data_IF_942348072938
#
_entry.id   IF_942348072938
#
_cell.length_a   1.000
_cell.length_b   1.000
_cell.length_c   1.000
_cell.angle_alpha   90.00
_cell.angle_beta   90.00
_cell.angle_gamma   90.00
#
_symmetry.space_group_name_H-M   'P 1'
#
loop_
_entity.id
_entity.type
_entity.pdbx_description
1 polymer ?
2 non-polymer ?
3 water ?
#
# COMPACT_ATOMS: atom_id res chain seq x y z
N UNK A 4 -5.03 0.33 -28.06
CA UNK A 4 -3.59 0.48 -28.50
C UNK A 4 -3.11 -0.85 -29.07
N UNK A 5 -2.51 -0.89 -30.27
CA UNK A 5 -2.04 -2.15 -30.84
C UNK A 5 -0.89 -2.71 -29.99
N UNK A 6 -0.93 -4.01 -29.70
CA UNK A 6 0.26 -4.85 -29.42
C UNK A 6 1.31 -4.58 -30.52
N UNK A 7 2.60 -4.70 -30.19
CA UNK A 7 3.74 -4.38 -31.09
C UNK A 7 4.23 -2.94 -30.95
N UNK A 8 3.36 -2.04 -30.47
CA UNK A 8 3.62 -0.56 -30.37
C UNK A 8 4.85 -0.27 -29.51
N UNK A 9 5.83 0.47 -30.05
CA UNK A 9 7.13 0.83 -29.41
C UNK A 9 7.05 2.20 -28.72
N UNK A 10 7.13 2.22 -27.38
CA UNK A 10 7.16 3.47 -26.55
C UNK A 10 8.60 3.89 -26.25
N UNK A 11 8.80 5.20 -26.14
CA UNK A 11 10.14 5.82 -25.95
C UNK A 11 10.08 6.60 -24.64
N UNK A 12 10.81 6.15 -23.63
CA UNK A 12 10.71 6.75 -22.28
C UNK A 12 11.67 7.95 -22.29
N UNK A 13 11.55 8.83 -21.30
CA UNK A 13 12.35 10.08 -21.20
C UNK A 13 13.83 9.72 -21.22
N UNK A 14 14.19 8.53 -20.73
CA UNK A 14 15.61 8.12 -20.63
C UNK A 14 16.14 7.75 -22.03
N UNK A 15 15.22 7.55 -22.99
CA UNK A 15 15.55 7.13 -24.36
C UNK A 15 15.53 5.63 -24.51
N UNK A 16 15.04 4.90 -23.49
CA UNK A 16 14.81 3.45 -23.58
C UNK A 16 13.50 3.19 -24.33
N UNK A 17 13.43 2.04 -24.99
CA UNK A 17 12.34 1.72 -25.95
C UNK A 17 11.67 0.44 -25.45
N UNK A 18 10.35 0.48 -25.46
CA UNK A 18 9.47 -0.50 -24.77
C UNK A 18 8.42 -0.95 -25.78
N UNK A 19 8.40 -2.28 -26.01
CA UNK A 19 7.40 -2.90 -26.90
C UNK A 19 6.30 -3.46 -26.02
N UNK A 20 5.06 -3.15 -26.34
CA UNK A 20 3.85 -3.51 -25.55
C UNK A 20 3.48 -4.99 -25.74
N UNK A 21 2.71 -5.53 -24.78
CA UNK A 21 2.01 -6.83 -24.88
C UNK A 21 0.48 -6.71 -24.74
N UNK A 22 -0.16 -7.71 -24.15
CA UNK A 22 -1.65 -7.80 -24.06
C UNK A 22 -2.15 -7.08 -22.80
N UNK A 23 -3.27 -6.38 -22.88
CA UNK A 23 -3.81 -5.75 -21.66
C UNK A 23 -3.92 -6.82 -20.57
N UNK A 24 -3.51 -6.50 -19.35
CA UNK A 24 -3.53 -7.50 -18.24
C UNK A 24 -4.47 -6.97 -17.15
N UNK A 25 -5.37 -6.07 -17.51
CA UNK A 25 -6.36 -5.49 -16.58
C UNK A 25 -6.50 -3.99 -16.77
N UNK A 26 -7.03 -3.29 -15.77
CA UNK A 26 -7.23 -1.82 -15.74
C UNK A 26 -7.95 -1.45 -14.44
N UNK A 27 -7.65 -0.27 -13.90
CA UNK A 27 -8.42 0.33 -12.80
C UNK A 27 -9.24 1.50 -13.34
N UNK A 28 -9.71 2.36 -12.44
CA UNK A 28 -10.13 3.73 -12.76
C UNK A 28 -8.91 4.61 -12.89
N UNK A 29 -8.70 5.17 -14.09
CA UNK A 29 -7.57 6.05 -14.46
C UNK A 29 -6.44 5.21 -15.04
N UNK A 30 -6.61 3.88 -15.21
CA UNK A 30 -5.45 3.06 -15.61
C UNK A 30 -5.73 1.90 -16.56
N UNK A 31 -5.00 1.81 -17.67
CA UNK A 31 -4.90 0.58 -18.49
C UNK A 31 -3.50 -0.01 -18.27
N UNK A 32 -3.40 -1.32 -18.13
CA UNK A 32 -2.13 -2.06 -17.82
C UNK A 32 -1.90 -3.08 -18.94
N UNK A 33 -0.70 -3.04 -19.54
CA UNK A 33 -0.22 -3.92 -20.62
C UNK A 33 1.07 -4.60 -20.16
N UNK A 34 1.38 -5.78 -20.69
CA UNK A 34 2.74 -6.37 -20.58
C UNK A 34 3.65 -5.52 -21.45
N UNK A 35 4.96 -5.65 -21.24
CA UNK A 35 5.99 -4.88 -21.97
C UNK A 35 7.33 -5.61 -21.89
N UNK A 36 8.15 -5.43 -22.92
CA UNK A 36 9.53 -5.96 -23.05
C UNK A 36 10.43 -4.81 -23.49
N UNK A 37 11.69 -4.75 -23.02
CA UNK A 37 12.66 -3.85 -23.63
C UNK A 37 12.87 -4.39 -25.05
N UNK A 38 13.37 -3.57 -25.95
CA UNK A 38 13.49 -3.98 -27.38
C UNK A 38 14.87 -4.56 -27.62
N UNK A 39 15.77 -4.44 -26.64
CA UNK A 39 17.18 -4.93 -26.77
C UNK A 39 17.34 -6.29 -26.08
N UNK A 40 16.78 -6.49 -24.88
CA UNK A 40 16.91 -7.76 -24.08
C UNK A 40 15.92 -8.82 -24.59
N UNK A 41 15.93 -10.05 -24.05
CA UNK A 41 15.12 -11.16 -24.59
C UNK A 41 13.61 -10.96 -24.45
N UNK A 42 12.81 -11.90 -24.96
CA UNK A 42 11.32 -11.88 -24.88
C UNK A 42 10.78 -13.20 -24.29
N UNK A 43 11.64 -14.01 -23.66
CA UNK A 43 11.27 -15.32 -23.04
C UNK A 43 10.49 -15.04 -21.76
N UNK A 44 10.44 -13.77 -21.33
CA UNK A 44 10.28 -13.38 -19.91
C UNK A 44 9.73 -11.94 -19.82
N UNK A 45 8.42 -11.77 -19.69
CA UNK A 45 7.75 -10.46 -19.47
C UNK A 45 7.87 -10.06 -18.00
N UNK A 46 8.94 -9.34 -17.64
CA UNK A 46 9.23 -8.88 -16.26
C UNK A 46 8.55 -7.53 -16.03
N UNK A 47 8.12 -6.86 -17.10
CA UNK A 47 7.76 -5.42 -17.09
C UNK A 47 6.29 -5.26 -17.49
N UNK A 48 5.64 -4.22 -16.96
CA UNK A 48 4.27 -3.77 -17.36
C UNK A 48 4.31 -2.27 -17.60
N UNK A 49 3.30 -1.76 -18.29
CA UNK A 49 3.17 -0.32 -18.65
C UNK A 49 1.81 0.16 -18.17
N UNK A 50 1.78 1.02 -17.15
CA UNK A 50 0.55 1.71 -16.67
C UNK A 50 0.40 2.95 -17.55
N UNK A 51 -0.85 3.27 -17.93
CA UNK A 51 -1.22 4.41 -18.84
C UNK A 51 -2.42 5.16 -18.27
N UNK A 52 -2.46 6.48 -18.45
CA UNK A 52 -3.60 7.31 -18.02
C UNK A 52 -3.86 8.35 -19.09
N UNK A 53 -3.10 9.43 -19.09
CA UNK A 53 -3.27 10.53 -20.07
C UNK A 53 -2.33 11.69 -19.71
N UNK A 57 -4.04 12.82 -13.52
CA UNK A 57 -3.77 13.19 -12.13
C UNK A 57 -3.08 12.09 -11.33
N UNK A 58 -3.82 11.06 -10.86
CA UNK A 58 -3.26 10.08 -9.91
C UNK A 58 -2.00 9.34 -10.36
N UNK A 59 -1.86 9.08 -11.67
CA UNK A 59 -0.64 8.46 -12.26
C UNK A 59 0.56 9.39 -12.00
N UNK A 60 0.37 10.71 -12.16
CA UNK A 60 1.44 11.71 -11.94
C UNK A 60 1.90 11.64 -10.48
N UNK A 61 0.97 11.43 -9.55
CA UNK A 61 1.28 11.23 -8.11
C UNK A 61 2.23 10.04 -7.96
N UNK A 62 1.88 8.90 -8.58
CA UNK A 62 2.74 7.70 -8.62
C UNK A 62 4.09 8.08 -9.23
N UNK A 63 4.05 8.77 -10.37
CA UNK A 63 5.29 9.08 -11.11
C UNK A 63 6.22 9.80 -10.13
N UNK A 64 5.72 10.86 -9.50
CA UNK A 64 6.46 11.63 -8.47
C UNK A 64 6.93 10.63 -7.42
N UNK A 65 6.04 9.80 -6.90
CA UNK A 65 6.45 8.89 -5.82
C UNK A 65 7.65 8.08 -6.32
N UNK A 66 7.44 7.37 -7.43
CA UNK A 66 8.35 6.32 -7.93
C UNK A 66 9.69 6.91 -8.36
N UNK A 67 9.71 8.09 -8.96
CA UNK A 67 10.98 8.71 -9.42
C UNK A 67 11.83 9.05 -8.20
N UNK A 68 11.19 9.60 -7.16
CA UNK A 68 11.89 10.10 -5.96
C UNK A 68 12.31 8.91 -5.09
N UNK A 69 11.41 7.94 -4.87
CA UNK A 69 11.52 6.99 -3.73
C UNK A 69 12.05 5.63 -4.22
N UNK A 70 11.61 5.13 -5.38
CA UNK A 70 11.84 3.72 -5.79
C UNK A 70 13.15 3.53 -6.58
N UNK A 71 14.28 4.07 -6.09
CA UNK A 71 15.63 3.92 -6.71
C UNK A 71 16.22 2.52 -6.41
N UNK A 72 16.57 1.75 -7.43
CA UNK A 72 17.01 0.33 -7.25
C UNK A 72 18.14 0.21 -6.20
N UNK A 73 19.29 0.82 -6.44
CA UNK A 73 20.50 0.60 -5.60
C UNK A 73 20.25 1.08 -4.17
N UNK A 74 19.61 2.24 -4.02
CA UNK A 74 19.25 2.82 -2.68
C UNK A 74 18.45 1.81 -1.86
N UNK A 75 17.41 1.23 -2.48
CA UNK A 75 16.61 0.07 -1.99
C UNK A 75 17.55 -1.11 -1.70
N UNK A 76 18.52 -1.40 -2.58
CA UNK A 76 19.59 -2.42 -2.40
C UNK A 76 20.39 -2.13 -1.12
N UNK A 77 20.87 -0.89 -0.95
CA UNK A 77 21.64 -0.48 0.25
C UNK A 77 20.81 -0.76 1.52
N UNK A 78 19.52 -0.39 1.49
CA UNK A 78 18.55 -0.47 2.63
C UNK A 78 18.35 -1.93 3.07
N UNK A 79 17.91 -2.79 2.15
CA UNK A 79 17.64 -4.24 2.39
C UNK A 79 18.85 -4.86 3.11
N UNK A 80 20.05 -4.70 2.55
CA UNK A 80 21.33 -5.27 3.05
C UNK A 80 21.53 -4.87 4.53
N UNK A 81 21.37 -3.60 4.86
CA UNK A 81 21.62 -3.08 6.24
C UNK A 81 20.66 -3.76 7.20
N UNK A 82 19.34 -3.65 6.96
CA UNK A 82 18.28 -4.05 7.90
C UNK A 82 18.04 -5.56 7.86
N UNK A 83 18.78 -6.30 7.03
CA UNK A 83 18.69 -7.79 6.95
C UNK A 83 17.25 -8.21 6.63
N UNK A 84 16.57 -7.49 5.72
CA UNK A 84 15.24 -7.90 5.18
C UNK A 84 15.51 -8.86 4.03
N UNK A 85 14.67 -9.87 3.83
CA UNK A 85 14.80 -10.78 2.67
C UNK A 85 14.46 -9.97 1.43
N UNK A 86 13.58 -8.97 1.59
CA UNK A 86 13.15 -8.09 0.48
C UNK A 86 12.38 -6.88 1.03
N UNK A 87 12.10 -5.92 0.15
CA UNK A 87 11.23 -4.74 0.44
C UNK A 87 10.07 -4.67 -0.54
N UNK A 88 8.85 -4.71 -0.02
CA UNK A 88 7.61 -4.71 -0.85
C UNK A 88 7.39 -3.38 -1.53
N UNK A 89 8.24 -3.01 -2.46
CA UNK A 89 8.08 -1.80 -3.29
C UNK A 89 8.31 -2.24 -4.73
N UNK A 90 7.36 -1.99 -5.64
CA UNK A 90 7.56 -2.31 -7.05
C UNK A 90 8.73 -1.47 -7.61
N UNK A 91 9.56 -2.08 -8.47
CA UNK A 91 10.67 -1.37 -9.13
C UNK A 91 10.12 -0.51 -10.29
N UNK A 92 10.73 0.66 -10.50
CA UNK A 92 10.41 1.66 -11.55
C UNK A 92 11.53 1.72 -12.58
N UNK A 93 11.20 1.65 -13.87
CA UNK A 93 12.16 1.49 -15.00
C UNK A 93 12.23 2.73 -15.91
N UNK A 94 11.21 3.58 -15.89
CA UNK A 94 11.17 4.80 -16.72
C UNK A 94 9.75 5.13 -17.05
N UNK A 95 9.58 6.23 -17.77
CA UNK A 95 8.27 6.86 -18.04
C UNK A 95 8.45 7.80 -19.23
N UNK A 96 7.35 8.33 -19.74
CA UNK A 96 7.38 9.32 -20.83
C UNK A 96 5.98 9.52 -21.33
N UNK A 97 5.84 10.07 -22.54
CA UNK A 97 4.56 10.35 -23.22
C UNK A 97 4.47 9.54 -24.51
N UNK A 98 3.25 9.37 -25.01
CA UNK A 98 2.99 8.70 -26.31
C UNK A 98 1.62 9.15 -26.85
N UNK A 99 1.54 9.35 -28.19
CA UNK A 99 0.33 9.71 -28.97
C UNK A 99 -0.47 8.44 -29.33
N UNK A 100 -1.79 8.49 -29.16
CA UNK A 100 -2.80 7.41 -29.47
C UNK A 100 -3.90 7.83 -30.47
N UNK A 101 -4.46 9.04 -30.32
CA UNK A 101 -5.28 9.76 -31.33
C UNK A 101 -4.48 11.01 -31.71
N UNK A 102 -4.97 12.19 -31.34
CA UNK A 102 -4.18 13.44 -31.24
C UNK A 102 -3.94 13.81 -29.78
N UNK A 103 -4.56 13.06 -28.85
CA UNK A 103 -4.34 13.16 -27.38
C UNK A 103 -3.02 12.46 -27.02
N UNK A 104 -2.27 13.00 -26.06
CA UNK A 104 -1.02 12.42 -25.50
C UNK A 104 -1.33 11.67 -24.20
N UNK A 105 -0.62 10.57 -23.95
CA UNK A 105 -0.78 9.75 -22.72
C UNK A 105 0.55 9.63 -22.00
N UNK A 106 0.50 9.66 -20.67
CA UNK A 106 1.63 9.42 -19.76
C UNK A 106 1.69 7.91 -19.49
N UNK A 107 2.87 7.31 -19.54
CA UNK A 107 3.07 5.88 -19.21
C UNK A 107 4.22 5.75 -18.22
N UNK A 108 4.14 4.72 -17.40
CA UNK A 108 5.20 4.34 -16.45
C UNK A 108 5.45 2.85 -16.63
N UNK A 109 6.70 2.46 -16.85
CA UNK A 109 7.12 1.03 -16.93
C UNK A 109 7.44 0.57 -15.52
N UNK A 110 6.71 -0.44 -15.02
CA UNK A 110 6.78 -0.95 -13.63
C UNK A 110 7.26 -2.41 -13.61
N UNK A 111 7.72 -2.87 -12.43
CA UNK A 111 7.97 -4.31 -12.15
C UNK A 111 6.67 -5.06 -12.35
N UNK A 112 6.74 -6.26 -12.96
CA UNK A 112 5.55 -7.12 -13.12
C UNK A 112 5.34 -7.84 -11.78
N UNK A 113 4.08 -8.01 -11.41
CA UNK A 113 3.68 -8.60 -10.11
C UNK A 113 2.45 -9.46 -10.33
N UNK A 114 2.15 -10.33 -9.37
CA UNK A 114 1.04 -11.28 -9.43
C UNK A 114 -0.28 -10.65 -9.03
N UNK A 115 -1.13 -11.45 -8.40
CA UNK A 115 -2.57 -11.17 -8.13
C UNK A 115 -2.68 -10.36 -6.83
N UNK A 116 -3.73 -9.54 -6.69
CA UNK A 116 -3.96 -8.70 -5.48
C UNK A 116 -4.70 -9.54 -4.42
N UNK A 117 -4.53 -9.17 -3.16
CA UNK A 117 -4.98 -9.97 -1.98
C UNK A 117 -6.51 -9.98 -1.86
N UNK A 118 -7.20 -8.92 -2.27
CA UNK A 118 -8.68 -8.88 -2.12
C UNK A 118 -9.25 -10.00 -2.98
N UNK A 119 -8.76 -10.13 -4.21
CA UNK A 119 -9.18 -11.19 -5.17
C UNK A 119 -9.08 -12.54 -4.48
N UNK A 120 -8.05 -12.74 -3.65
CA UNK A 120 -7.69 -14.06 -3.07
C UNK A 120 -7.91 -14.02 -1.56
N UNK A 121 -8.97 -13.34 -1.11
CA UNK A 121 -9.38 -13.30 0.32
C UNK A 121 -9.98 -14.66 0.70
N UNK A 122 -9.87 -15.10 1.97
CA UNK A 122 -9.96 -16.53 2.42
C UNK A 122 -11.36 -17.09 2.75
N UNK A 123 -12.02 -16.45 3.70
CA UNK A 123 -13.43 -16.76 4.04
C UNK A 123 -14.00 -15.36 4.26
N UNK A 124 -14.89 -14.89 3.39
CA UNK A 124 -15.34 -13.49 3.49
C UNK A 124 -14.06 -12.73 3.14
N UNK A 125 -13.73 -11.69 3.90
CA UNK A 125 -12.45 -11.02 3.67
C UNK A 125 -11.47 -11.35 4.76
N UNK A 126 -11.24 -12.65 4.97
CA UNK A 126 -10.43 -13.02 6.14
C UNK A 126 -9.21 -13.88 5.80
N UNK A 127 -8.06 -13.54 6.36
CA UNK A 127 -6.86 -14.39 6.26
C UNK A 127 -6.51 -14.94 7.64
N UNK A 128 -5.67 -15.97 7.67
CA UNK A 128 -5.20 -16.62 8.94
C UNK A 128 -4.37 -15.60 9.72
N UNK A 129 -4.59 -15.53 11.03
CA UNK A 129 -3.94 -14.56 11.96
C UNK A 129 -2.47 -14.36 11.59
N UNK A 130 -1.68 -15.44 11.56
CA UNK A 130 -0.20 -15.35 11.40
C UNK A 130 0.13 -14.78 10.02
N UNK A 131 -0.80 -14.88 9.06
CA UNK A 131 -0.67 -14.23 7.73
C UNK A 131 -0.95 -12.73 7.90
N UNK A 132 -2.02 -12.40 8.63
CA UNK A 132 -2.47 -11.01 8.91
C UNK A 132 -1.32 -10.28 9.63
N UNK A 133 -0.65 -10.96 10.54
CA UNK A 133 0.45 -10.37 11.36
C UNK A 133 1.72 -10.21 10.53
N UNK A 134 1.96 -11.06 9.53
CA UNK A 134 3.19 -10.98 8.71
C UNK A 134 3.04 -9.84 7.69
N UNK A 135 1.88 -9.78 7.05
CA UNK A 135 1.47 -8.69 6.13
C UNK A 135 1.70 -7.32 6.78
N UNK A 136 1.28 -7.16 8.04
CA UNK A 136 1.44 -5.92 8.83
C UNK A 136 2.91 -5.59 9.06
N UNK A 137 3.72 -6.62 9.29
CA UNK A 137 5.19 -6.47 9.51
C UNK A 137 5.81 -6.10 8.16
N UNK A 138 5.48 -6.84 7.10
CA UNK A 138 6.00 -6.56 5.73
C UNK A 138 5.73 -5.08 5.43
N UNK A 139 4.47 -4.62 5.53
CA UNK A 139 4.10 -3.20 5.25
C UNK A 139 4.86 -2.28 6.20
N UNK A 140 5.08 -2.67 7.46
CA UNK A 140 5.92 -1.83 8.36
C UNK A 140 7.30 -1.61 7.73
N UNK A 141 7.89 -2.64 7.10
CA UNK A 141 9.17 -2.50 6.36
C UNK A 141 9.00 -1.44 5.27
N UNK A 142 7.93 -1.55 4.48
CA UNK A 142 7.68 -0.63 3.34
C UNK A 142 7.44 0.78 3.88
N UNK A 143 6.56 0.93 4.85
CA UNK A 143 6.23 2.25 5.44
C UNK A 143 7.49 2.94 5.97
N UNK A 144 8.34 2.24 6.72
CA UNK A 144 9.59 2.84 7.24
C UNK A 144 10.31 3.47 6.05
N UNK A 145 10.52 2.70 4.98
CA UNK A 145 11.27 3.15 3.80
C UNK A 145 10.63 4.39 3.20
N UNK A 146 9.33 4.36 2.84
CA UNK A 146 8.68 5.51 2.11
C UNK A 146 8.64 6.73 3.01
N UNK A 147 8.27 6.55 4.29
CA UNK A 147 8.25 7.62 5.32
C UNK A 147 9.61 8.32 5.39
N UNK A 148 10.67 7.53 5.50
CA UNK A 148 12.08 7.97 5.55
C UNK A 148 12.39 8.78 4.28
N UNK A 149 11.65 8.57 3.19
CA UNK A 149 11.86 9.23 1.88
C UNK A 149 10.72 10.23 1.64
N UNK A 150 10.13 10.74 2.73
CA UNK A 150 9.28 11.96 2.72
C UNK A 150 7.88 11.63 2.19
N UNK A 151 7.50 10.35 2.11
CA UNK A 151 6.24 9.93 1.45
C UNK A 151 5.36 9.09 2.39
N UNK A 152 4.05 9.36 2.34
CA UNK A 152 3.00 8.47 2.91
C UNK A 152 2.22 7.88 1.75
N UNK A 153 1.67 6.69 1.94
CA UNK A 153 0.85 5.99 0.94
C UNK A 153 -0.58 6.55 0.92
N UNK A 154 -1.21 6.66 2.10
CA UNK A 154 -2.56 7.20 2.32
C UNK A 154 -3.70 6.31 1.83
N UNK A 155 -3.45 5.06 1.45
CA UNK A 155 -4.53 4.17 0.93
C UNK A 155 -4.24 2.67 1.05
N UNK A 156 -3.39 2.25 1.99
CA UNK A 156 -3.20 0.81 2.32
C UNK A 156 -4.57 0.09 2.40
N UNK A 157 -4.67 -1.08 1.77
CA UNK A 157 -5.87 -1.95 1.68
C UNK A 157 -5.56 -3.15 0.78
N UNK A 158 -6.28 -4.27 0.96
CA UNK A 158 -6.04 -5.56 0.27
C UNK A 158 -5.87 -5.36 -1.25
N UNK A 159 -6.67 -4.51 -1.88
CA UNK A 159 -6.73 -4.39 -3.35
C UNK A 159 -5.40 -3.85 -3.91
N UNK A 160 -4.56 -3.28 -3.03
CA UNK A 160 -3.27 -2.63 -3.34
C UNK A 160 -2.09 -3.43 -2.75
N UNK A 161 -2.34 -4.62 -2.22
CA UNK A 161 -1.27 -5.55 -1.80
C UNK A 161 -1.20 -6.62 -2.88
N UNK A 162 -0.10 -6.69 -3.62
CA UNK A 162 0.10 -7.67 -4.73
C UNK A 162 1.17 -8.69 -4.33
N UNK A 163 0.98 -9.95 -4.70
CA UNK A 163 2.00 -11.02 -4.58
C UNK A 163 3.00 -10.79 -5.71
N UNK A 164 4.27 -11.13 -5.47
CA UNK A 164 5.35 -11.05 -6.48
C UNK A 164 5.00 -11.79 -7.75
N UNK A 165 5.62 -11.41 -8.86
CA UNK A 165 5.55 -12.20 -10.12
C UNK A 165 6.61 -13.29 -9.98
N UNK A 166 7.88 -12.89 -9.94
CA UNK A 166 9.03 -13.78 -9.64
C UNK A 166 8.72 -14.61 -8.39
N UNK A 167 8.57 -13.97 -7.22
CA UNK A 167 8.35 -14.70 -5.93
C UNK A 167 6.97 -14.37 -5.37
N UNK A 168 5.98 -15.26 -5.60
CA UNK A 168 4.68 -15.22 -4.91
C UNK A 168 4.59 -15.18 -3.38
N UNK A 169 5.61 -15.64 -2.65
CA UNK A 169 5.63 -15.55 -1.15
C UNK A 169 6.12 -14.15 -0.77
N UNK A 170 6.39 -13.30 -1.76
CA UNK A 170 6.74 -11.86 -1.58
C UNK A 170 5.50 -10.99 -1.81
N UNK A 171 5.30 -10.00 -0.95
CA UNK A 171 4.13 -9.07 -1.03
C UNK A 171 4.65 -7.64 -1.20
N UNK A 172 3.88 -6.86 -1.97
CA UNK A 172 4.27 -5.54 -2.52
C UNK A 172 3.09 -4.55 -2.38
N UNK A 173 3.38 -3.34 -1.92
CA UNK A 173 2.38 -2.27 -1.74
C UNK A 173 2.38 -1.41 -3.00
N UNK A 174 1.23 -1.27 -3.64
CA UNK A 174 1.13 -0.61 -4.96
C UNK A 174 0.08 0.50 -4.92
N UNK A 175 -0.12 1.19 -6.04
CA UNK A 175 -1.11 2.27 -6.25
C UNK A 175 -0.76 3.43 -5.32
N UNK A 176 0.28 4.19 -5.66
CA UNK A 176 0.68 5.39 -4.91
C UNK A 176 -0.02 6.63 -5.50
N UNK A 177 -1.26 6.44 -5.96
CA UNK A 177 -2.07 7.53 -6.57
C UNK A 177 -2.60 8.53 -5.55
N UNK A 178 -2.74 8.15 -4.27
CA UNK A 178 -3.08 9.08 -3.15
C UNK A 178 -1.87 9.33 -2.24
N UNK A 179 -0.65 9.00 -2.70
CA UNK A 179 0.59 9.16 -1.89
C UNK A 179 0.88 10.66 -1.77
N UNK A 180 1.47 11.05 -0.66
CA UNK A 180 1.65 12.47 -0.29
C UNK A 180 3.06 12.67 0.30
N UNK A 181 3.71 13.75 -0.13
CA UNK A 181 5.05 14.13 0.34
C UNK A 181 4.89 15.02 1.57
N UNK A 182 4.91 14.41 2.77
CA UNK A 182 4.56 15.02 4.08
C UNK A 182 5.77 15.82 4.61
N UNK A 183 6.98 15.52 4.14
CA UNK A 183 8.25 16.08 4.68
C UNK A 183 9.15 16.63 3.57
N UNK A 184 8.71 17.53 2.67
CA UNK A 184 9.58 17.97 1.58
C UNK A 184 10.90 18.59 2.09
N UNK A 185 12.01 17.91 1.80
CA UNK A 185 13.39 18.29 2.22
C UNK A 185 13.41 18.65 3.71
N UNK A 186 12.83 17.78 4.54
CA UNK A 186 12.85 17.86 6.01
C UNK A 186 11.78 18.78 6.58
N UNK A 187 10.98 19.45 5.76
CA UNK A 187 9.95 20.41 6.22
C UNK A 187 8.63 19.67 6.41
N UNK A 188 8.35 19.23 7.64
CA UNK A 188 7.10 18.52 7.97
C UNK A 188 5.92 19.48 7.71
N UNK A 189 4.82 19.00 7.16
CA UNK A 189 3.68 19.90 6.90
C UNK A 189 3.13 20.33 8.25
N UNK A 190 2.51 21.50 8.27
CA UNK A 190 1.79 22.02 9.45
C UNK A 190 0.47 21.26 9.53
N UNK A 191 -0.12 21.22 10.72
CA UNK A 191 -1.48 20.71 10.99
C UNK A 191 -2.50 21.82 10.63
N UNK A 192 -3.38 21.57 9.66
CA UNK A 192 -4.54 22.46 9.37
C UNK A 192 -5.73 21.60 8.95
N UNK A 193 -6.76 21.48 9.79
CA UNK A 193 -8.03 20.84 9.40
C UNK A 193 -8.64 21.64 8.24
N UNK A 194 -9.02 20.98 7.15
CA UNK A 194 -9.74 21.62 6.02
C UNK A 194 -10.94 20.75 5.65
N UNK A 195 -12.18 21.14 6.00
CA UNK A 195 -13.36 20.35 5.68
C UNK A 195 -13.48 20.12 4.17
N UNK A 196 -13.07 21.10 3.35
CA UNK A 196 -13.17 21.08 1.88
C UNK A 196 -12.31 19.94 1.30
N UNK A 197 -11.23 19.57 1.99
CA UNK A 197 -10.30 18.48 1.59
C UNK A 197 -10.59 17.23 2.42
N UNK A 198 -11.79 17.16 3.00
CA UNK A 198 -12.18 16.14 4.01
C UNK A 198 -12.65 14.83 3.38
N UNK A 199 -12.30 13.71 4.02
CA UNK A 199 -12.83 12.35 3.72
C UNK A 199 -12.42 11.89 2.33
N UNK A 200 -11.18 12.13 1.95
CA UNK A 200 -10.60 11.40 0.80
C UNK A 200 -10.07 10.08 1.38
N UNK A 201 -9.70 9.17 0.47
CA UNK A 201 -9.22 7.81 0.75
C UNK A 201 -10.32 6.79 0.52
N UNK A 202 -10.02 5.53 0.82
CA UNK A 202 -11.04 4.47 0.99
C UNK A 202 -11.70 4.62 2.36
N UNK A 203 -12.96 5.05 2.34
CA UNK A 203 -13.76 5.38 3.56
C UNK A 203 -13.60 4.30 4.63
N UNK A 204 -13.56 3.03 4.23
CA UNK A 204 -13.46 1.85 5.13
C UNK A 204 -12.18 1.95 5.96
N UNK A 205 -11.07 2.44 5.38
CA UNK A 205 -9.73 2.29 5.99
C UNK A 205 -9.01 3.63 6.16
N UNK A 206 -9.59 4.75 5.71
CA UNK A 206 -8.90 6.07 5.66
C UNK A 206 -8.70 6.61 7.07
N UNK A 207 -7.64 7.37 7.32
CA UNK A 207 -7.27 7.89 8.67
C UNK A 207 -8.20 9.03 9.08
N UNK A 208 -8.30 9.26 10.41
CA UNK A 208 -9.11 10.35 11.00
C UNK A 208 -8.52 11.69 10.53
N UNK A 209 -7.19 11.84 10.53
CA UNK A 209 -6.54 12.98 9.83
C UNK A 209 -7.15 13.13 8.42
N UNK A 210 -7.22 12.06 7.62
CA UNK A 210 -7.87 12.13 6.30
C UNK A 210 -9.35 12.58 6.43
N UNK A 211 -10.11 12.07 7.40
CA UNK A 211 -11.55 12.42 7.59
C UNK A 211 -11.70 13.92 7.86
N UNK A 212 -10.75 14.48 8.61
CA UNK A 212 -10.76 15.89 9.09
C UNK A 212 -10.04 16.80 8.10
N UNK A 213 -9.65 16.31 6.92
CA UNK A 213 -9.04 17.13 5.84
C UNK A 213 -7.67 17.67 6.22
N UNK A 214 -6.94 16.94 7.09
CA UNK A 214 -5.54 17.24 7.48
C UNK A 214 -4.60 16.63 6.42
N UNK A 215 -3.44 17.24 6.20
CA UNK A 215 -2.44 16.70 5.27
C UNK A 215 -1.95 15.36 5.86
N UNK A 216 -1.84 14.32 5.06
CA UNK A 216 -1.52 12.98 5.58
C UNK A 216 -0.09 13.03 6.11
N UNK A 217 0.17 12.56 7.32
CA UNK A 217 1.53 12.37 7.90
C UNK A 217 1.76 10.88 8.20
N UNK A 218 2.86 10.54 8.86
CA UNK A 218 3.30 9.14 9.06
C UNK A 218 2.26 8.33 9.85
N UNK A 219 1.71 8.90 10.92
CA UNK A 219 0.79 8.17 11.84
C UNK A 219 -0.43 7.66 11.03
N UNK A 220 -0.99 8.48 10.12
CA UNK A 220 -2.21 8.12 9.34
C UNK A 220 -2.00 6.76 8.64
N UNK A 221 -0.82 6.50 8.09
CA UNK A 221 -0.49 5.21 7.42
C UNK A 221 -0.56 4.10 8.47
N UNK A 222 -0.10 4.41 9.68
CA UNK A 222 0.00 3.39 10.74
C UNK A 222 -1.42 3.06 11.17
N UNK A 223 -2.22 4.08 11.41
CA UNK A 223 -3.68 3.92 11.71
C UNK A 223 -4.36 3.04 10.65
N UNK A 224 -4.12 3.34 9.39
CA UNK A 224 -4.74 2.66 8.23
C UNK A 224 -4.36 1.18 8.30
N UNK A 225 -3.08 0.89 8.54
CA UNK A 225 -2.59 -0.51 8.57
C UNK A 225 -3.33 -1.24 9.69
N UNK A 226 -3.44 -0.58 10.85
CA UNK A 226 -4.21 -1.03 12.01
C UNK A 226 -5.61 -1.46 11.59
N UNK A 227 -6.37 -0.54 10.96
CA UNK A 227 -7.77 -0.83 10.57
C UNK A 227 -7.75 -2.04 9.63
N UNK A 228 -6.81 -2.06 8.68
CA UNK A 228 -6.69 -3.15 7.68
C UNK A 228 -6.54 -4.50 8.39
N UNK A 229 -5.47 -4.67 9.16
CA UNK A 229 -5.26 -5.90 9.95
C UNK A 229 -6.61 -6.31 10.58
N UNK A 230 -7.29 -5.41 11.28
CA UNK A 230 -8.56 -5.72 11.98
C UNK A 230 -9.59 -6.33 11.01
N UNK A 231 -9.59 -5.83 9.78
CA UNK A 231 -10.54 -6.25 8.72
C UNK A 231 -10.16 -7.65 8.23
N UNK A 232 -8.86 -7.91 8.08
CA UNK A 232 -8.34 -9.19 7.54
C UNK A 232 -8.50 -10.31 8.59
N UNK A 233 -8.72 -9.98 9.86
CA UNK A 233 -8.77 -11.00 10.92
C UNK A 233 -10.21 -11.31 11.27
N UNK A 234 -10.89 -10.28 11.78
CA UNK A 234 -12.26 -10.44 12.30
C UNK A 234 -13.28 -10.50 11.17
N UNK A 235 -12.91 -10.17 9.95
CA UNK A 235 -13.83 -10.37 8.81
C UNK A 235 -14.71 -9.19 8.44
N UNK A 236 -14.60 -8.08 9.17
CA UNK A 236 -15.37 -6.87 8.83
C UNK A 236 -15.12 -5.82 9.90
N UNK A 237 -15.74 -4.66 9.75
CA UNK A 237 -15.42 -3.57 10.68
C UNK A 237 -16.70 -3.06 11.31
N UNK A 238 -16.62 -2.59 12.57
CA UNK A 238 -17.76 -2.02 13.27
C UNK A 238 -18.62 -1.10 12.40
N UNK A 239 -17.98 -0.43 11.43
CA UNK A 239 -18.64 0.62 10.60
C UNK A 239 -18.99 0.11 9.21
N UNK A 240 -18.99 -1.21 8.99
CA UNK A 240 -19.42 -1.85 7.71
C UNK A 240 -20.78 -1.27 7.27
N UNK A 241 -21.62 -0.88 8.21
CA UNK A 241 -22.96 -0.30 7.96
C UNK A 241 -22.82 1.08 7.31
N UNK A 242 -22.03 1.97 7.95
CA UNK A 242 -22.08 3.43 7.69
C UNK A 242 -21.12 3.87 6.57
N UNK A 243 -20.75 2.99 5.64
CA UNK A 243 -19.73 3.33 4.61
C UNK A 243 -20.19 4.52 3.75
N UNK A 244 -21.48 4.79 3.68
CA UNK A 244 -22.01 5.84 2.77
C UNK A 244 -22.10 7.14 3.54
N UNK A 245 -22.08 7.12 4.88
CA UNK A 245 -21.99 8.36 5.72
C UNK A 245 -20.57 8.48 6.33
N UNK A 246 -19.61 9.11 5.62
CA UNK A 246 -18.23 9.19 6.10
C UNK A 246 -18.04 9.79 7.49
N UNK A 247 -18.93 10.70 7.88
CA UNK A 247 -18.93 11.33 9.23
C UNK A 247 -19.25 10.25 10.26
N UNK A 248 -20.21 9.39 9.93
CA UNK A 248 -20.55 8.20 10.75
C UNK A 248 -19.31 7.31 10.87
N UNK A 249 -18.56 7.14 9.77
CA UNK A 249 -17.35 6.29 9.79
C UNK A 249 -16.31 6.95 10.70
N UNK A 250 -16.19 8.28 10.61
CA UNK A 250 -15.17 9.03 11.38
C UNK A 250 -15.45 8.86 12.87
N UNK A 251 -16.69 9.04 13.30
CA UNK A 251 -17.04 8.99 14.75
C UNK A 251 -16.84 7.55 15.24
N UNK A 252 -17.06 6.56 14.38
CA UNK A 252 -16.91 5.13 14.72
C UNK A 252 -15.45 4.84 15.09
N UNK A 253 -14.56 5.09 14.13
CA UNK A 253 -13.09 5.07 14.25
C UNK A 253 -12.65 5.83 15.51
N UNK A 254 -13.20 7.02 15.72
CA UNK A 254 -12.86 7.88 16.89
C UNK A 254 -13.20 7.12 18.16
N UNK A 255 -14.40 6.50 18.22
CA UNK A 255 -14.90 5.72 19.38
C UNK A 255 -14.01 4.49 19.57
N UNK A 256 -13.57 3.85 18.48
CA UNK A 256 -12.77 2.61 18.58
C UNK A 256 -11.46 2.94 19.28
N UNK A 257 -10.85 4.09 18.96
CA UNK A 257 -9.48 4.43 19.41
C UNK A 257 -9.57 4.97 20.83
N UNK A 258 -10.61 5.74 21.14
CA UNK A 258 -10.85 6.33 22.48
C UNK A 258 -11.20 5.23 23.48
N UNK A 259 -11.66 4.06 23.02
CA UNK A 259 -12.12 2.93 23.87
C UNK A 259 -11.18 1.72 23.77
N UNK A 260 -9.92 1.93 23.40
CA UNK A 260 -8.92 0.84 23.29
C UNK A 260 -8.43 0.49 24.69
N UNK A 261 -7.91 -0.74 24.93
CA UNK A 261 -7.91 -1.81 23.93
C UNK A 261 -9.21 -2.61 23.75
N UNK A 262 -10.13 -2.55 24.70
CA UNK A 262 -11.32 -3.45 24.70
C UNK A 262 -12.09 -3.36 23.37
N UNK A 263 -12.41 -2.16 22.86
CA UNK A 263 -13.11 -1.96 21.54
C UNK A 263 -12.64 -3.02 20.52
N UNK A 264 -11.36 -3.34 20.57
CA UNK A 264 -10.68 -4.21 19.57
C UNK A 264 -10.62 -5.64 20.12
N UNK A 265 -10.27 -5.82 21.38
CA UNK A 265 -10.21 -7.18 21.98
C UNK A 265 -11.59 -7.86 21.82
N UNK A 266 -12.68 -7.14 22.04
CA UNK A 266 -14.04 -7.73 22.02
C UNK A 266 -14.45 -8.19 20.62
N UNK A 267 -13.91 -7.60 19.58
CA UNK A 267 -14.39 -7.75 18.18
C UNK A 267 -13.96 -9.11 17.61
N UNK A 268 -12.76 -9.56 17.95
CA UNK A 268 -12.18 -10.83 17.44
C UNK A 268 -13.14 -11.98 17.69
N UNK A 269 -13.29 -12.91 16.74
CA UNK A 269 -13.97 -14.17 17.04
C UNK A 269 -13.04 -14.99 17.96
N UNK A 270 -13.59 -15.99 18.64
CA UNK A 270 -12.94 -16.68 19.78
C UNK A 270 -11.69 -17.44 19.32
N UNK A 271 -11.74 -18.05 18.14
CA UNK A 271 -10.61 -18.85 17.62
C UNK A 271 -9.57 -17.97 16.95
N UNK A 272 -9.20 -16.87 17.59
CA UNK A 272 -8.26 -15.87 17.03
C UNK A 272 -8.06 -14.83 18.12
N UNK A 273 -7.05 -14.00 18.03
CA UNK A 273 -6.82 -13.00 19.10
C UNK A 273 -6.57 -11.64 18.46
N UNK A 274 -6.91 -10.57 19.16
CA UNK A 274 -6.57 -9.21 18.69
C UNK A 274 -5.67 -8.50 19.71
N UNK A 275 -4.92 -9.24 20.52
CA UNK A 275 -3.97 -8.65 21.51
C UNK A 275 -2.95 -7.79 20.75
N UNK A 276 -2.39 -8.32 19.65
CA UNK A 276 -1.33 -7.64 18.85
C UNK A 276 -1.92 -6.44 18.13
N UNK A 277 -3.03 -6.61 17.45
CA UNK A 277 -3.70 -5.54 16.66
C UNK A 277 -4.14 -4.41 17.60
N UNK A 278 -4.66 -4.76 18.77
CA UNK A 278 -5.09 -3.81 19.82
C UNK A 278 -3.89 -3.02 20.30
N UNK A 279 -2.84 -3.72 20.76
CA UNK A 279 -1.63 -3.05 21.27
C UNK A 279 -1.16 -2.13 20.14
N UNK A 280 -1.06 -2.66 18.93
CA UNK A 280 -0.57 -1.94 17.74
C UNK A 280 -1.32 -0.61 17.60
N UNK A 281 -2.65 -0.64 17.60
CA UNK A 281 -3.46 0.60 17.52
C UNK A 281 -3.23 1.49 18.75
N UNK A 282 -3.02 0.90 19.94
CA UNK A 282 -2.81 1.70 21.17
C UNK A 282 -1.53 2.52 20.96
N UNK A 283 -0.54 1.87 20.36
CA UNK A 283 0.78 2.47 20.14
C UNK A 283 0.65 3.51 19.02
N UNK A 284 -0.19 3.23 18.03
CA UNK A 284 -0.44 4.14 16.89
C UNK A 284 -1.19 5.39 17.36
N UNK A 285 -2.03 5.29 18.39
CA UNK A 285 -2.90 6.42 18.82
C UNK A 285 -2.06 7.43 19.59
N UNK A 286 -0.96 6.99 20.21
CA UNK A 286 -0.11 7.84 21.07
C UNK A 286 0.93 8.62 20.26
N UNK A 287 0.76 8.73 18.94
CA UNK A 287 1.66 9.50 18.05
C UNK A 287 1.08 10.91 17.81
N UNK A 288 1.88 11.92 18.10
CA UNK A 288 1.58 13.31 17.70
C UNK A 288 1.65 13.38 16.17
N UNK A 289 1.09 14.45 15.60
CA UNK A 289 0.94 14.62 14.15
C UNK A 289 2.27 14.36 13.43
N UNK A 290 3.39 14.87 13.96
CA UNK A 290 4.75 14.89 13.32
C UNK A 290 5.72 13.89 14.00
N UNK A 291 5.21 12.92 14.72
CA UNK A 291 6.07 11.98 15.46
C UNK A 291 6.54 10.86 14.53
N UNK A 292 7.79 10.42 14.67
CA UNK A 292 8.33 9.25 13.94
C UNK A 292 7.78 8.00 14.58
N UNK A 293 7.04 7.13 13.85
CA UNK A 293 6.62 5.85 14.43
C UNK A 293 7.84 5.01 14.82
N UNK A 294 7.72 4.27 15.91
CA UNK A 294 8.72 3.27 16.37
C UNK A 294 8.44 1.95 15.66
N UNK A 295 8.88 1.87 14.40
CA UNK A 295 8.69 0.71 13.50
C UNK A 295 9.16 -0.54 14.23
N UNK A 296 10.38 -0.54 14.79
CA UNK A 296 10.97 -1.79 15.35
C UNK A 296 10.03 -2.27 16.47
N UNK A 297 9.58 -1.37 17.35
CA UNK A 297 8.73 -1.75 18.50
C UNK A 297 7.41 -2.32 17.99
N UNK A 298 6.83 -1.72 16.94
CA UNK A 298 5.52 -2.13 16.38
C UNK A 298 5.63 -3.53 15.77
N UNK A 299 6.81 -3.89 15.25
CA UNK A 299 7.01 -5.22 14.63
C UNK A 299 7.10 -6.24 15.76
N UNK A 300 7.65 -5.85 16.90
CA UNK A 300 7.66 -6.71 18.11
C UNK A 300 6.20 -6.89 18.55
N UNK A 301 5.43 -5.82 18.66
CA UNK A 301 3.99 -5.86 19.04
C UNK A 301 3.25 -6.86 18.13
N UNK A 302 3.55 -6.84 16.83
CA UNK A 302 2.86 -7.69 15.85
C UNK A 302 3.37 -9.12 15.94
N UNK A 303 4.53 -9.32 16.57
CA UNK A 303 5.22 -10.64 16.69
C UNK A 303 5.81 -10.78 18.08
N UNK A 304 4.97 -10.86 19.12
CA UNK A 304 5.45 -10.75 20.49
C UNK A 304 6.34 -11.93 20.89
N UNK A 305 6.30 -13.04 20.14
CA UNK A 305 7.08 -14.28 20.43
C UNK A 305 8.36 -14.33 19.58
N UNK A 306 8.76 -13.23 18.93
CA UNK A 306 9.94 -13.20 18.05
C UNK A 306 10.03 -14.41 17.12
N UNK A 307 8.92 -14.81 16.49
CA UNK A 307 8.84 -15.91 15.49
C UNK A 307 9.49 -15.46 14.18
N UNK A 308 10.20 -16.34 13.43
CA UNK A 308 10.55 -16.06 12.04
C UNK A 308 9.34 -16.15 11.10
N UNK A 309 9.41 -15.46 9.97
CA UNK A 309 8.28 -15.34 9.03
C UNK A 309 8.41 -16.45 8.00
N UNK A 310 7.38 -17.31 7.90
CA UNK A 310 7.28 -18.36 6.88
C UNK A 310 6.96 -17.76 5.51
N UNK A 311 6.49 -18.55 4.53
CA UNK A 311 5.90 -17.99 3.32
C UNK A 311 4.46 -17.64 3.74
N UNK A 312 3.82 -16.78 2.97
CA UNK A 312 2.44 -16.34 3.26
C UNK A 312 1.49 -17.51 3.01
N UNK A 313 0.71 -17.90 4.02
CA UNK A 313 -0.33 -18.96 3.91
C UNK A 313 -1.69 -18.31 3.63
N UNK A 314 -2.22 -18.48 2.41
CA UNK A 314 -3.58 -18.04 1.99
C UNK A 314 -4.51 -19.26 1.85
N UNK A 315 -4.06 -20.45 2.24
CA UNK A 315 -4.87 -21.69 2.21
C UNK A 315 -6.28 -21.38 2.73
N UNK A 316 -7.30 -21.76 1.98
CA UNK A 316 -8.74 -21.57 2.32
C UNK A 316 -9.39 -22.96 2.46
N UNK A 317 -8.68 -23.93 3.05
CA UNK A 317 -9.16 -25.33 3.25
C UNK A 317 -10.43 -25.29 4.13
N UNK A 318 -11.60 -25.62 3.54
CA UNK A 318 -12.90 -25.69 4.24
C UNK A 318 -13.85 -24.54 3.92
N UNK A 319 -13.33 -23.34 3.62
CA UNK A 319 -14.12 -22.08 3.46
C UNK A 319 -15.24 -22.27 2.42
X LIG B 1 0.82 -4.68 -12.49
X LIG B 1 1.72 -6.77 -12.38
X LIG B 1 -1.71 -7.06 -12.80
X LIG B 1 -3.50 -2.91 -11.55
X LIG B 1 -3.61 -4.03 -10.71
X LIG B 1 -2.79 -4.09 -9.60
X LIG B 1 -4.63 -5.11 -10.97
X LIG B 1 3.22 -1.48 -10.10
X LIG B 1 2.65 -0.40 -9.46
X LIG B 1 1.33 -0.21 -9.36
X LIG B 1 0.56 -1.15 -9.95
X LIG B 1 1.00 -2.24 -10.60
X LIG B 1 2.33 -2.39 -10.67
X LIG B 1 2.75 -3.55 -11.34
X LIG B 1 2.02 -4.60 -11.86
X LIG B 1 0.66 -6.04 -12.80
X LIG B 1 2.53 -5.83 -11.80
X LIG B 1 -0.46 -6.65 -13.55
X LIG B 1 -1.75 -5.89 -13.75
X LIG B 1 -0.79 -1.02 -9.84
X LIG B 1 -1.77 -1.97 -10.15
X LIG B 1 -2.60 -1.90 -11.28
X LIG B 1 -1.88 -3.09 -9.32
X LIG B 1 -4.34 -6.39 -10.32
X LIG B 1 -4.09 -7.36 -9.80
#
# INVERSE_FOLDING_TARGET
>A
SMPFPEGKVLDDMEGNQWVLGKKIGSGGFGLIYLAFPTNKPEKDARHVVKVEYQENGPLFSELKFYQRVAKKDCIKKWIERKQLDYLGIPLFYGSGLTEFKGRSYRFMVMERLGIDLQKISGQNGTFKKSTVLQLGIRMLDVLEYIHENEYVHGDIKAANLLLGYKNPDQVYLADYGLSYRYCPNGNHKQYQENPRKGHNGTIEFTSLDAHKGVALSRRSDVEILGYCMLRWLCGKLPWEQNLKDPVAVQTAKTNLLDELPQSVLKWAPSGSSCCEIAQFLVCAHSLAYDEKPNYQALKKILNPHGIPLGPLDFSTKGQSINVH
>B hetero
1 REB C10 N12 C15 C20 C21 C22 C24 C02 C03 N04 C05 N06 C07 N08 C09 C11 N13 C14 C16 N17 C18 C19 C23 C25 N26
#
